data_IF_502961053157
#
_entry.id   IF_502961053157
#
_cell.length_a   1.000
_cell.length_b   1.000
_cell.length_c   1.000
_cell.angle_alpha   90.00
_cell.angle_beta   90.00
_cell.angle_gamma   90.00
#
_symmetry.space_group_name_H-M   'P 1'
#
loop_
_entity.id
_entity.type
_entity.pdbx_description
1 polymer ?
#
# COMPACT_ATOMS: atom_id res chain seq x y z
N UNK A 1 0.85 19.84 -3.19
CA UNK A 1 1.96 18.60 -3.28
C UNK A 1 1.43 17.79 -2.38
N UNK A 2 1.76 16.67 -2.87
CA UNK A 2 0.98 15.51 -2.06
C UNK A 2 1.59 15.65 -0.38
N UNK A 3 0.89 15.20 0.78
CA UNK A 3 1.56 15.00 2.15
C UNK A 3 2.35 13.70 1.84
N UNK A 4 1.84 12.34 1.49
CA UNK A 4 2.46 11.03 0.98
C UNK A 4 2.12 10.50 -0.31
N UNK A 5 2.94 9.81 -1.39
CA UNK A 5 2.39 9.86 -2.53
C UNK A 5 3.21 7.90 -2.76
N UNK A 6 2.70 7.21 -2.89
CA UNK A 6 2.90 5.72 -3.13
C UNK A 6 2.20 5.56 -4.69
N UNK A 7 3.52 4.87 -5.62
CA UNK A 7 3.89 4.67 -7.07
C UNK A 7 4.19 3.47 -6.88
N UNK A 8 3.44 2.88 -7.66
CA UNK A 8 3.53 0.96 -8.02
C UNK A 8 3.94 0.60 -6.94
N UNK A 9 3.68 0.71 -5.90
CA UNK A 9 4.13 0.14 -4.86
C UNK A 9 4.08 -1.53 -4.39
N UNK A 10 4.84 -2.40 -4.51
CA UNK A 10 4.98 -3.77 -4.33
C UNK A 10 5.64 -3.90 -2.98
N UNK A 11 4.79 -4.75 -2.15
CA UNK A 11 5.43 -5.91 -0.89
C UNK A 11 5.20 -7.25 -1.20
N UNK A 12 6.52 -7.80 -1.10
CA UNK A 12 6.51 -9.22 -0.62
C UNK A 12 7.32 -9.75 0.35
N UNK A 13 6.48 -10.83 1.27
CA UNK A 13 7.09 -11.57 2.39
C UNK A 13 7.67 -12.77 1.97
N UNK A 14 8.84 -13.46 2.65
CA UNK A 14 9.77 -14.19 2.29
C UNK A 14 9.63 -15.04 3.75
N UNK A 15 7.93 -15.82 3.94
CA UNK A 15 8.18 -16.60 5.62
C UNK A 15 9.22 -17.80 5.36
N UNK A 16 10.02 -17.93 4.70
CA UNK A 16 10.78 -19.20 4.55
C UNK A 16 9.79 -20.52 3.54
N UNK A 17 9.07 -20.05 3.74
CA UNK A 17 7.98 -20.78 2.67
C UNK A 17 7.34 -20.62 1.26
N UNK A 18 6.22 -20.31 0.74
CA UNK A 18 5.40 -19.87 -0.31
C UNK A 18 5.96 -18.06 -0.39
N UNK A 19 6.80 -17.55 -0.96
CA UNK A 19 6.41 -15.82 -0.99
C UNK A 19 5.06 -15.79 -1.22
N UNK A 20 4.67 -14.38 -0.28
CA UNK A 20 3.37 -13.67 0.02
C UNK A 20 3.11 -12.37 -0.80
N UNK A 21 2.55 -12.10 -2.11
CA UNK A 21 2.38 -10.48 -2.33
C UNK A 21 1.72 -10.22 -1.96
N UNK A 22 2.27 -8.80 -0.72
CA UNK A 22 0.66 -8.59 0.43
C UNK A 22 0.53 -7.18 -0.67
N UNK A 23 1.32 -6.53 -1.54
CA UNK A 23 1.10 -5.32 -2.08
C UNK A 23 1.32 -5.66 -3.88
N UNK A 24 0.23 -5.53 -4.41
CA UNK A 24 0.38 -5.56 -6.18
C UNK A 24 0.23 -4.59 -7.04
N UNK A 25 1.04 -3.73 -6.52
CA UNK A 25 1.56 -2.16 -7.35
C UNK A 25 0.10 -1.22 -7.28
N UNK A 26 0.03 -1.05 -5.55
CA UNK A 26 -0.46 0.31 -5.22
C UNK A 26 0.13 1.26 -5.35
N UNK A 27 -0.88 2.14 -6.16
CA UNK A 27 -0.59 3.64 -6.17
C UNK A 27 -1.60 4.17 -5.31
N UNK A 28 -1.24 5.25 -4.26
CA UNK A 28 -2.01 6.25 -3.72
C UNK A 28 -1.58 7.37 -3.44
N UNK A 29 -2.34 8.34 -3.46
CA UNK A 29 -1.94 9.60 -3.70
C UNK A 29 -2.67 10.87 -1.86
N UNK A 30 -2.25 10.80 -1.07
CA UNK A 30 -3.06 11.84 0.05
C UNK A 30 -2.58 12.89 -0.07
N UNK A 31 -3.59 13.76 0.44
CA UNK A 31 -3.18 15.49 0.54
C UNK A 31 -3.44 16.06 1.70
N UNK A 32 -2.53 16.94 1.52
CA UNK A 32 -2.73 17.52 3.54
C UNK A 32 -4.55 18.23 4.03
N UNK A 33 -4.46 17.54 4.94
CA UNK A 33 -5.94 17.47 5.47
C UNK A 33 -7.02 16.75 4.93
N UNK A 34 -6.39 15.34 4.24
CA UNK A 34 -7.98 14.06 4.00
C UNK A 34 -7.79 13.78 5.46
N UNK A 35 -8.95 13.40 5.75
CA UNK A 35 -9.91 12.24 6.59
C UNK A 35 -9.61 11.30 5.57
N UNK A 36 -8.67 10.55 5.50
CA UNK A 36 -8.74 8.86 4.65
C UNK A 36 -8.59 7.18 5.56
N UNK A 37 -9.48 6.67 4.88
CA UNK A 37 -9.52 5.58 5.39
C UNK A 37 -9.24 4.45 4.80
N UNK A 38 -8.91 2.93 4.94
CA UNK A 38 -8.60 1.93 4.56
C UNK A 38 -9.09 0.91 4.63
N UNK A 39 -10.27 0.39 4.16
CA UNK A 39 -10.64 -1.02 4.48
C UNK A 39 -10.68 -2.02 3.66
N UNK A 40 -10.99 -3.56 4.19
CA UNK A 40 -10.96 -4.36 3.60
C UNK A 40 -10.79 -5.56 4.39
N UNK A 41 -10.85 -7.07 3.77
CA UNK A 41 -11.09 -8.24 4.55
C UNK A 41 -10.04 -8.29 5.49
N UNK A 42 -9.93 -9.07 6.46
CA UNK A 42 -8.81 -9.66 7.32
C UNK A 42 -7.86 -10.90 6.33
#
# INVERSE_FOLDING_TARGET
>A
MPLAELIDCHKVYQPGGVPVRALRGASVCIEAGDGVAILGPS
#
